data_IF_558433522361
#
_entry.id   IF_558433522361
#
_cell.length_a   1.000
_cell.length_b   1.000
_cell.length_c   1.000
_cell.angle_alpha   90.00
_cell.angle_beta   90.00
_cell.angle_gamma   90.00
#
_symmetry.space_group_name_H-M   'P 1'
#
loop_
_entity.id
_entity.type
_entity.pdbx_description
1 polymer ?
#
# COMPACT_ATOMS: atom_id res chain seq x y z
N UNK A 1 21.59 -31.61 54.94
CA UNK A 1 22.67 -33.07 54.65
C UNK A 1 22.87 -33.21 53.23
N UNK A 2 24.37 -32.85 52.92
CA UNK A 2 24.96 -32.48 51.62
C UNK A 2 24.74 -33.65 50.76
N UNK A 3 24.63 -33.76 49.86
CA UNK A 3 25.79 -34.53 48.65
C UNK A 3 25.50 -34.51 47.40
N UNK A 4 26.79 -33.24 46.81
CA UNK A 4 27.07 -33.08 45.42
C UNK A 4 27.25 -34.44 45.17
N UNK A 5 27.32 -34.15 42.76
CA UNK A 5 28.09 -35.13 42.66
C UNK A 5 28.15 -33.82 41.47
N UNK A 6 30.02 -34.30 41.05
CA UNK A 6 30.48 -33.36 40.64
C UNK A 6 30.54 -34.50 38.85
N UNK A 7 30.82 -33.51 37.60
CA UNK A 7 31.95 -34.18 36.28
C UNK A 7 31.84 -32.82 35.93
N UNK A 8 32.97 -32.49 35.12
CA UNK A 8 33.66 -31.86 34.18
C UNK A 8 34.98 -32.35 33.52
N UNK A 9 35.10 -32.07 32.52
CA UNK A 9 35.10 -31.24 31.46
C UNK A 9 35.36 -31.55 30.26
N UNK A 10 35.66 -30.69 28.76
CA UNK A 10 35.94 -30.99 27.64
C UNK A 10 35.69 -30.12 26.47
N UNK A 11 36.82 -29.18 26.04
CA UNK A 11 36.37 -28.18 24.95
C UNK A 11 36.99 -29.40 23.61
N UNK A 12 36.34 -29.43 22.37
CA UNK A 12 37.11 -29.18 20.75
C UNK A 12 36.36 -28.25 20.23
N UNK A 13 37.04 -27.39 19.30
CA UNK A 13 36.48 -26.93 18.39
C UNK A 13 36.96 -27.22 17.08
N UNK A 14 36.01 -27.62 16.43
CA UNK A 14 36.47 -27.90 15.00
C UNK A 14 35.37 -26.90 13.86
N UNK A 15 36.21 -26.28 12.79
CA UNK A 15 35.75 -25.46 11.80
C UNK A 15 35.16 -26.62 10.37
N UNK A 16 33.85 -26.50 10.12
CA UNK A 16 33.58 -26.85 8.69
C UNK A 16 32.31 -25.86 8.23
N UNK A 17 33.29 -25.61 6.98
CA UNK A 17 32.75 -24.47 6.34
C UNK A 17 31.68 -25.53 5.18
N UNK A 18 29.94 -24.73 5.41
CA UNK A 18 29.21 -24.93 4.55
C UNK A 18 27.88 -23.72 4.45
N UNK A 19 27.53 -23.28 3.47
CA UNK A 19 26.27 -22.66 3.21
C UNK A 19 25.68 -21.38 3.62
N UNK A 20 26.24 -20.49 3.72
CA UNK A 20 25.63 -19.25 4.08
C UNK A 20 24.39 -18.69 3.28
N UNK A 21 23.25 -19.28 3.84
CA UNK A 21 21.48 -18.63 3.15
C UNK A 21 20.99 -18.70 4.12
N UNK A 22 20.46 -18.13 5.31
CA UNK A 22 19.13 -17.99 6.24
C UNK A 22 19.45 -17.87 7.65
N UNK A 23 19.79 -16.12 7.52
CA UNK A 23 19.01 -15.19 8.43
C UNK A 23 18.65 -13.81 7.86
N UNK A 24 18.07 -13.41 8.83
CA UNK A 24 17.55 -12.14 8.54
C UNK A 24 16.27 -12.43 7.65
N UNK A 25 14.87 -12.03 8.54
CA UNK A 25 14.51 -10.76 9.30
C UNK A 25 13.80 -12.06 9.99
N UNK A 26 13.78 -11.90 11.65
CA UNK A 26 12.90 -12.14 12.52
C UNK A 26 12.53 -10.84 13.00
N UNK A 27 11.19 -10.81 13.23
CA UNK A 27 10.84 -9.62 14.07
C UNK A 27 11.51 -8.89 15.05
N UNK A 28 11.46 -7.80 14.65
CA UNK A 28 11.79 -6.61 16.23
C UNK A 28 11.80 -5.80 15.88
N UNK A 29 10.27 -4.88 15.52
CA UNK A 29 9.94 -3.87 15.71
C UNK A 29 9.84 -3.06 17.23
N UNK A 30 11.11 -2.03 17.56
CA UNK A 30 10.95 -1.66 18.75
C UNK A 30 10.96 -0.03 18.61
N UNK A 31 10.11 0.23 18.96
CA UNK A 31 9.53 2.14 18.79
C UNK A 31 10.53 2.27 19.43
N UNK A 32 11.13 3.48 18.24
CA UNK A 32 11.45 4.92 19.40
C UNK A 32 11.04 6.15 18.49
N UNK A 33 10.35 6.63 19.60
CA UNK A 33 10.04 8.18 18.97
C UNK A 33 11.11 9.02 18.25
N UNK A 34 10.21 9.42 17.33
CA UNK A 34 10.73 10.71 16.79
C UNK A 34 10.05 11.48 15.90
N UNK A 35 9.53 12.58 16.50
CA UNK A 35 8.99 13.50 15.73
C UNK A 35 9.92 14.11 14.73
N UNK A 36 9.55 14.19 13.19
CA UNK A 36 10.84 15.07 12.73
C UNK A 36 10.06 15.14 11.55
N UNK A 37 9.53 17.24 11.42
CA UNK A 37 9.71 17.89 10.89
C UNK A 37 10.35 18.29 9.52
N UNK A 38 10.09 18.22 8.18
CA UNK A 38 11.04 19.06 7.30
C UNK A 38 12.30 18.75 7.28
N UNK A 39 12.21 18.41 5.76
CA UNK A 39 13.22 19.16 4.45
C UNK A 39 14.58 18.33 4.07
N UNK A 40 14.72 17.85 3.20
CA UNK A 40 15.75 18.29 1.82
C UNK A 40 17.50 17.79 2.07
N UNK A 41 18.18 16.75 1.73
CA UNK A 41 18.53 16.92 0.01
C UNK A 41 19.52 15.33 0.46
N UNK A 42 19.62 14.65 -0.56
CA UNK A 42 20.26 13.98 -1.95
C UNK A 42 21.82 13.26 -1.03
N UNK A 43 21.49 11.72 -1.23
CA UNK A 43 22.65 10.97 -1.58
C UNK A 43 22.75 10.13 -2.91
N UNK A 44 23.11 9.97 -3.77
CA UNK A 44 23.32 9.01 -5.00
C UNK A 44 23.65 7.41 -4.88
N UNK A 45 22.38 6.60 -4.63
CA UNK A 45 22.54 5.12 -4.67
C UNK A 45 21.05 4.80 -4.92
N UNK A 46 21.03 4.01 -6.06
CA UNK A 46 19.71 3.31 -5.72
C UNK A 46 18.54 3.29 -4.91
N UNK A 47 17.85 4.06 -5.27
CA UNK A 47 16.89 4.57 -3.99
C UNK A 47 16.54 3.45 -3.25
N UNK A 48 16.99 3.45 -2.25
CA UNK A 48 16.30 2.02 -1.88
C UNK A 48 14.98 1.91 -1.43
N UNK A 49 14.56 0.96 -2.56
CA UNK A 49 12.93 0.67 -2.10
C UNK A 49 12.11 1.10 -0.79
N UNK A 50 11.33 1.86 -0.53
CA UNK A 50 10.88 1.84 0.92
C UNK A 50 9.26 1.14 0.92
N UNK A 51 9.07 0.40 1.68
CA UNK A 51 7.76 -0.35 1.90
C UNK A 51 6.92 0.27 3.20
N UNK A 52 5.94 0.90 3.30
CA UNK A 52 5.30 1.71 3.68
C UNK A 52 4.03 0.91 3.97
N UNK A 53 3.48 -0.01 4.54
CA UNK A 53 2.18 -0.73 4.59
C UNK A 53 0.78 -0.14 6.01
N UNK A 54 0.27 -0.36 6.31
CA UNK A 54 -1.00 -0.31 7.19
C UNK A 54 -1.40 -1.44 7.08
N UNK A 55 -1.89 -2.16 8.49
CA UNK A 55 -2.43 -3.65 8.80
C UNK A 55 -3.25 -3.48 9.87
N UNK A 56 -4.41 -3.72 9.32
CA UNK A 56 -5.47 -4.11 10.45
C UNK A 56 -5.37 -5.34 10.97
N UNK A 57 -4.89 -6.09 11.99
CA UNK A 57 -4.90 -7.58 12.31
C UNK A 57 -6.41 -8.20 13.40
N UNK A 58 -7.29 -9.09 12.66
CA UNK A 58 -8.36 -9.31 13.47
C UNK A 58 -8.16 -10.76 13.88
N UNK A 59 -9.08 -11.44 14.08
CA UNK A 59 -9.56 -12.96 14.59
C UNK A 59 -9.35 -14.02 13.22
N UNK A 60 -9.88 -13.57 11.76
CA UNK A 60 -10.08 -14.67 11.21
C UNK A 60 -8.87 -14.56 9.82
N UNK A 61 -8.35 -13.02 10.01
CA UNK A 61 -8.31 -12.40 8.59
C UNK A 61 -7.70 -11.11 8.60
N UNK A 62 -6.03 -10.80 8.46
CA UNK A 62 -5.89 -9.25 8.07
C UNK A 62 -5.69 -8.74 6.85
N UNK A 63 -5.75 -7.49 7.13
CA UNK A 63 -6.07 -6.57 5.76
C UNK A 63 -4.73 -5.48 5.97
N UNK A 64 -4.09 -5.47 4.95
CA UNK A 64 -2.74 -4.57 4.37
C UNK A 64 -2.77 -4.02 3.22
N UNK A 65 -2.69 -2.35 3.71
CA UNK A 65 -2.95 -1.28 2.70
C UNK A 65 -1.45 -0.84 2.35
N UNK A 66 -1.05 -0.85 1.22
CA UNK A 66 0.11 -0.13 0.89
C UNK A 66 -0.33 0.58 -0.67
N UNK A 67 0.30 2.16 -0.78
CA UNK A 67 0.19 2.63 -2.06
C UNK A 67 1.39 1.85 -2.97
N UNK A 68 1.03 1.88 -4.50
CA UNK A 68 1.78 2.13 -5.35
C UNK A 68 1.95 2.80 -6.66
N UNK A 69 2.88 3.44 -6.31
CA UNK A 69 3.37 4.47 -7.55
C UNK A 69 3.22 4.49 -9.23
N UNK A 70 2.60 5.62 -9.29
CA UNK A 70 2.49 5.45 -11.22
C UNK A 70 3.90 5.31 -11.75
N UNK A 71 3.85 4.66 -13.13
CA UNK A 71 4.25 4.71 -13.99
C UNK A 71 4.21 6.12 -14.91
N UNK A 72 5.94 6.95 -15.08
CA UNK A 72 6.44 8.01 -15.95
C UNK A 72 6.89 7.44 -16.70
N UNK A 73 6.52 7.67 -18.03
CA UNK A 73 7.43 7.66 -19.48
C UNK A 73 8.06 8.84 -20.16
N UNK A 74 9.29 9.32 -20.11
CA UNK A 74 10.18 10.07 -20.72
C UNK A 74 9.50 10.46 -22.44
N UNK A 75 9.44 11.97 -22.83
CA UNK A 75 8.80 12.49 -23.89
C UNK A 75 10.52 12.32 -24.51
N UNK A 76 10.22 12.87 -25.57
CA UNK A 76 11.75 13.23 -26.59
C UNK A 76 11.24 14.73 -26.28
N UNK A 77 10.95 15.33 -26.00
CA UNK A 77 11.18 16.93 -25.41
C UNK A 77 11.65 17.44 -24.47
N UNK A 78 12.06 15.77 -23.44
CA UNK A 78 13.44 15.64 -22.16
C UNK A 78 12.12 16.06 -21.15
N UNK A 79 10.41 16.04 -21.13
CA UNK A 79 9.33 16.22 -19.93
C UNK A 79 9.52 14.50 -19.86
N UNK A 80 8.38 14.42 -18.68
CA UNK A 80 7.86 12.99 -18.28
C UNK A 80 6.51 13.31 -18.42
N UNK A 81 5.62 12.07 -18.77
CA UNK A 81 4.21 11.55 -18.74
C UNK A 81 3.51 10.81 -17.91
N UNK A 82 2.55 10.68 -16.87
CA UNK A 82 2.07 9.79 -16.48
C UNK A 82 1.31 8.59 -17.39
N UNK A 83 1.87 7.55 -17.54
CA UNK A 83 1.79 6.37 -18.65
C UNK A 83 0.84 5.59 -17.97
N UNK A 84 0.95 5.44 -16.23
CA UNK A 84 0.05 4.61 -15.66
C UNK A 84 -0.11 4.90 -14.42
N UNK A 85 -1.45 4.98 -14.15
CA UNK A 85 -1.66 5.73 -12.40
C UNK A 85 -1.37 5.26 -11.53
N UNK A 86 -1.09 5.15 -10.49
CA UNK A 86 -0.78 4.11 -9.58
C UNK A 86 -2.25 3.65 -8.72
N UNK A 87 -1.66 2.73 -7.88
CA UNK A 87 -2.95 2.34 -7.16
C UNK A 87 -2.99 1.87 -5.80
N UNK A 88 -3.94 1.37 -5.05
CA UNK A 88 -3.64 0.75 -3.87
C UNK A 88 -3.80 -0.26 -3.41
N UNK A 89 -3.09 -1.48 -2.94
CA UNK A 89 -2.90 -2.81 -2.66
C UNK A 89 -3.35 -3.34 -1.82
N UNK A 90 -4.97 -3.69 -1.61
CA UNK A 90 -5.27 -4.30 -0.86
C UNK A 90 -4.66 -5.82 -0.79
N UNK A 91 -3.92 -6.20 0.54
CA UNK A 91 -3.65 -7.33 0.13
C UNK A 91 -4.17 -8.69 1.94
N UNK A 92 -5.21 -9.30 1.60
CA UNK A 92 -5.42 -10.07 2.70
C UNK A 92 -5.12 -11.20 3.39
N UNK A 93 -4.92 -11.61 4.84
CA UNK A 93 -4.04 -12.65 4.72
C UNK A 93 -4.93 -13.71 5.67
N UNK A 94 -5.53 -14.65 5.53
CA UNK A 94 -5.98 -15.63 6.36
C UNK A 94 -5.43 -15.84 7.54
N UNK A 95 -5.70 -16.44 8.72
CA UNK A 95 -5.48 -16.02 10.23
C UNK A 95 -5.60 -18.05 10.03
N UNK A 96 -4.21 -18.24 10.73
CA UNK A 96 -4.10 -19.72 10.82
C UNK A 96 -3.50 -20.38 11.99
N UNK A 97 -3.63 -19.34 13.40
CA UNK A 97 -3.85 -19.44 14.52
C UNK A 97 -4.14 -17.93 15.29
N UNK A 98 -4.25 -17.93 17.02
CA UNK A 98 -4.08 -16.97 17.35
C UNK A 98 -3.07 -15.80 17.13
N UNK A 99 -2.92 -14.61 16.54
CA UNK A 99 -2.01 -13.87 16.28
C UNK A 99 -1.16 -14.59 15.04
N UNK A 100 -1.47 -15.29 14.53
CA UNK A 100 -0.49 -15.93 13.10
C UNK A 100 -2.16 -16.14 11.71
N UNK A 101 -1.14 -15.30 10.51
CA UNK A 101 -1.45 -15.24 9.88
C UNK A 101 -0.57 -15.86 8.16
N UNK A 102 -1.34 -16.89 7.55
CA UNK A 102 -0.46 -16.82 6.53
C UNK A 102 -0.53 -16.41 5.20
N UNK A 103 0.91 -15.59 5.33
CA UNK A 103 1.32 -14.95 4.28
C UNK A 103 1.73 -15.53 2.35
N UNK A 104 1.18 -16.98 2.36
CA UNK A 104 1.41 -17.25 1.32
C UNK A 104 -0.19 -17.41 0.55
N UNK A 105 -0.78 -17.95 1.12
CA UNK A 105 -2.71 -18.12 0.81
C UNK A 105 -3.37 -16.40 1.13
N UNK A 106 -2.30 -15.45 0.65
CA UNK A 106 -2.65 -14.05 0.47
C UNK A 106 -3.88 -13.47 -0.38
N UNK A 107 -5.02 -12.89 -0.54
CA UNK A 107 -5.63 -12.48 -1.98
C UNK A 107 -5.46 -11.09 -1.79
N UNK A 108 -5.57 -10.56 -3.15
CA UNK A 108 -5.12 -9.17 -3.44
C UNK A 108 -6.22 -8.37 -4.73
N UNK A 109 -5.98 -7.19 -3.83
CA UNK A 109 -7.42 -6.48 -4.56
C UNK A 109 -6.72 -5.29 -5.10
N UNK A 110 -6.82 -4.46 -5.66
CA UNK A 110 -5.93 -3.23 -6.18
C UNK A 110 -7.30 -1.90 -6.50
N UNK A 111 -6.84 -0.96 -5.95
CA UNK A 111 -7.90 -0.05 -5.68
C UNK A 111 -7.37 1.14 -6.72
N UNK A 112 -8.03 1.39 -7.76
CA UNK A 112 -7.68 2.14 -8.86
C UNK A 112 -7.71 4.00 -7.95
N UNK A 113 -7.46 5.01 -8.31
CA UNK A 113 -7.53 6.25 -8.17
C UNK A 113 -9.09 6.66 -8.03
N UNK A 114 -10.03 6.32 -8.74
CA UNK A 114 -11.35 6.74 -8.94
C UNK A 114 -12.37 5.37 -7.43
N UNK A 115 -12.07 4.24 -7.31
CA UNK A 115 -12.45 3.13 -6.52
C UNK A 115 -11.60 3.85 -5.44
N UNK A 116 -10.51 3.83 -4.88
CA UNK A 116 -10.02 4.95 -3.77
C UNK A 116 -10.75 6.43 -3.17
N UNK A 117 -11.56 6.87 -4.38
CA UNK A 117 -12.33 8.09 -4.31
C UNK A 117 -13.13 7.53 -3.72
N UNK A 118 -14.10 6.56 -3.80
CA UNK A 118 -15.41 5.80 -3.49
C UNK A 118 -15.10 5.38 -2.32
N UNK A 119 -13.87 4.82 -1.53
CA UNK A 119 -13.82 4.22 -0.27
C UNK A 119 -13.59 5.33 0.25
N UNK A 120 -13.04 6.39 0.30
CA UNK A 120 -12.62 7.57 0.92
C UNK A 120 -14.02 8.88 1.45
N UNK A 121 -14.80 8.62 -0.13
CA UNK A 121 -15.96 9.20 0.32
C UNK A 121 -17.30 8.61 1.40
N UNK A 122 -17.29 7.22 1.66
CA UNK A 122 -18.32 6.62 2.08
C UNK A 122 -18.76 7.34 3.29
N UNK A 123 -20.23 7.61 2.92
CA UNK A 123 -20.81 8.03 4.31
C UNK A 123 -21.08 6.70 5.88
N UNK A 124 -21.81 6.79 6.97
CA UNK A 124 -21.22 6.32 7.81
C UNK A 124 -22.26 5.08 8.21
N UNK A 125 -23.11 5.27 6.86
CA UNK A 125 -24.03 3.77 6.94
C UNK A 125 -24.22 3.64 5.30
N UNK A 126 -23.52 4.17 4.44
CA UNK A 126 -23.06 3.70 3.08
C UNK A 126 -22.10 2.35 2.74
N UNK A 127 -22.56 1.97 1.74
CA UNK A 127 -21.56 0.86 1.14
C UNK A 127 -21.07 0.89 -0.13
N UNK A 128 -19.99 0.28 -0.80
CA UNK A 128 -19.54 0.40 -1.88
C UNK A 128 -18.76 -1.15 -2.41
N UNK A 129 -19.06 -1.31 -3.66
CA UNK A 129 -18.62 -2.87 -4.22
C UNK A 129 -18.05 -2.24 -5.50
N UNK A 130 -16.87 -3.74 -5.51
CA UNK A 130 -15.64 -3.25 -6.46
C UNK A 130 -15.81 -4.73 -6.93
N UNK A 131 -15.47 -4.96 -9.06
CA UNK A 131 -15.46 -6.09 -9.52
C UNK A 131 -14.17 -6.17 -10.15
N UNK A 132 -13.54 -6.92 -10.02
CA UNK A 132 -12.57 -7.26 -11.52
C UNK A 132 -12.24 -8.52 -11.78
N UNK A 133 -11.98 -8.29 -12.85
CA UNK A 133 -11.43 -9.16 -13.78
C UNK A 133 -9.98 -8.77 -14.27
N UNK A 134 -8.84 -10.06 -13.50
CA UNK A 134 -6.77 -9.71 -13.60
C UNK A 134 -6.89 -9.74 -15.23
N UNK A 135 -8.12 -10.42 -15.64
CA UNK A 135 -7.88 -10.81 -17.63
C UNK A 135 -8.50 -10.76 -17.81
N UNK A 136 -9.29 -9.39 -17.91
CA UNK A 136 -10.26 -8.42 -19.03
C UNK A 136 -9.88 -8.05 -20.27
N UNK A 137 -10.38 -8.51 -20.89
CA UNK A 137 -9.91 -8.21 -22.57
C UNK A 137 -8.72 -8.75 -22.61
N UNK A 138 -8.19 -10.39 -22.24
CA UNK A 138 -7.54 -11.38 -22.31
C UNK A 138 -8.39 -12.19 -23.40
N UNK A 139 -7.48 -13.39 -23.78
CA UNK A 139 -8.38 -15.10 -23.64
C UNK A 139 -8.70 -15.31 -22.74
N UNK A 140 -8.20 -15.47 -21.36
CA UNK A 140 -8.38 -15.33 -20.05
C UNK A 140 -9.20 -15.22 -19.36
N UNK A 141 -10.08 -13.78 -19.90
CA UNK A 141 -11.52 -13.37 -19.20
C UNK A 141 -12.45 -14.50 -18.74
N UNK A 142 -12.72 -14.12 -17.37
CA UNK A 142 -13.99 -14.61 -17.01
C UNK A 142 -13.55 -15.80 -16.01
N UNK A 143 -12.18 -16.00 -16.36
CA UNK A 143 -11.27 -17.41 -15.25
C UNK A 143 -11.41 -16.86 -14.12
N UNK A 144 -11.19 -15.86 -13.76
CA UNK A 144 -11.10 -15.07 -12.14
C UNK A 144 -11.56 -13.75 -12.37
N UNK A 145 -12.55 -14.18 -10.96
CA UNK A 145 -13.58 -12.96 -10.78
C UNK A 145 -13.15 -12.55 -8.82
N UNK A 146 -12.77 -11.12 -8.99
CA UNK A 146 -12.50 -10.60 -7.68
C UNK A 146 -14.03 -9.86 -7.27
N UNK A 147 -14.45 -10.20 -6.28
CA UNK A 147 -15.28 -8.82 -5.78
C UNK A 147 -14.60 -8.28 -4.41
N UNK A 148 -15.27 -7.02 -3.80
CA UNK A 148 -14.62 -5.98 -2.65
C UNK A 148 -15.82 -5.02 -2.66
N UNK A 149 -16.10 -6.00 -1.17
CA UNK A 149 -17.70 -4.64 -0.83
C UNK A 149 -17.07 -4.68 1.00
N UNK A 150 -17.39 -3.24 0.83
CA UNK A 150 -17.36 -2.17 1.88
C UNK A 150 -18.71 -2.21 2.71
N UNK A 151 -18.88 -2.60 3.65
CA UNK A 151 -20.68 -2.61 4.13
C UNK A 151 -20.16 -2.06 5.82
N UNK A 152 -21.30 -1.25 5.87
CA UNK A 152 -21.32 -0.44 7.57
C UNK A 152 -21.54 -1.63 8.95
N UNK A 153 -20.61 -2.08 10.03
CA UNK A 153 -21.04 -2.24 10.90
C UNK A 153 -21.92 -2.27 11.89
N UNK A 154 -22.80 -1.61 11.11
CA UNK A 154 -24.03 -0.90 11.82
C UNK A 154 -23.82 0.09 13.26
N UNK A 155 -24.32 0.96 13.43
CA UNK A 155 -24.71 1.87 14.41
C UNK A 155 -22.99 2.75 14.69
N UNK A 156 -22.81 3.09 13.40
CA UNK A 156 -21.77 3.77 13.66
C UNK A 156 -20.17 3.16 13.73
N UNK A 157 -20.29 1.59 13.87
CA UNK A 157 -18.77 1.52 14.80
C UNK A 157 -17.34 0.98 13.25
N UNK A 158 -18.04 0.90 12.08
CA UNK A 158 -17.04 1.40 11.22
C UNK A 158 -17.23 0.20 10.33
N UNK A 159 -16.50 -0.59 9.38
CA UNK A 159 -16.74 -1.52 8.51
C UNK A 159 -16.60 -2.68 8.34
N UNK A 160 -17.31 -4.06 7.64
CA UNK A 160 -16.58 -4.93 6.92
C UNK A 160 -15.87 -4.61 5.75
N UNK A 161 -14.79 -5.22 5.47
CA UNK A 161 -14.34 -5.35 4.05
C UNK A 161 -14.29 -6.92 3.64
N UNK A 162 -14.63 -6.73 3.09
CA UNK A 162 -14.81 -8.54 2.53
C UNK A 162 -14.30 -8.81 0.81
N UNK A 163 -13.34 -10.10 0.54
CA UNK A 163 -13.11 -9.92 -0.78
C UNK A 163 -13.63 -11.29 -0.84
N UNK A 164 -13.94 -11.28 -2.45
CA UNK A 164 -14.03 -13.21 -2.75
C UNK A 164 -13.38 -12.87 -3.73
N UNK A 165 -12.72 -14.29 -3.90
CA UNK A 165 -11.61 -14.51 -5.29
C UNK A 165 -12.60 -15.92 -5.91
N UNK A 166 -13.15 -15.67 -6.98
CA UNK A 166 -13.32 -17.19 -7.91
C UNK A 166 -12.45 -17.51 -8.78
N UNK A 167 -11.80 -18.29 -8.57
CA UNK A 167 -10.57 -19.12 -9.53
C UNK A 167 -11.16 -20.14 -10.35
N UNK A 168 -11.73 -19.77 -11.39
CA UNK A 168 -12.20 -21.44 -12.27
C UNK A 168 -11.28 -21.72 -12.81
N UNK A 169 -9.77 -21.67 -13.06
CA UNK A 169 -8.81 -22.42 -13.30
C UNK A 169 -8.29 -22.90 -12.48
N UNK A 170 -8.29 -22.59 -10.71
CA UNK A 170 -7.86 -23.55 -9.84
C UNK A 170 -9.11 -24.25 -9.00
N UNK A 171 -10.60 -24.12 -9.44
CA UNK A 171 -11.49 -24.29 -8.94
C UNK A 171 -11.78 -23.92 -7.49
N UNK A 172 -11.45 -22.86 -7.54
CA UNK A 172 -11.15 -22.31 -5.35
C UNK A 172 -12.13 -21.47 -5.55
N UNK A 173 -13.07 -21.05 -4.21
CA UNK A 173 -13.62 -19.46 -4.34
C UNK A 173 -13.34 -19.56 -2.65
N UNK A 174 -12.27 -18.44 -2.43
CA UNK A 174 -12.42 -17.80 -1.47
C UNK A 174 -12.83 -16.69 -0.63
N UNK A 175 -12.91 -16.61 0.22
CA UNK A 175 -13.74 -15.18 1.42
C UNK A 175 -13.16 -15.16 2.43
N UNK A 176 -12.75 -13.87 2.42
CA UNK A 176 -12.33 -13.36 3.86
C UNK A 176 -12.95 -11.91 4.13
N UNK A 177 -12.98 -11.83 5.29
CA UNK A 177 -13.78 -10.74 6.11
C UNK A 177 -12.71 -10.29 7.01
N UNK A 178 -12.60 -8.93 6.98
CA UNK A 178 -11.99 -8.19 7.92
C UNK A 178 -12.70 -7.10 8.68
N UNK A 179 -13.52 -6.93 10.12
CA UNK A 179 -14.18 -6.18 10.73
C UNK A 179 -13.05 -4.74 10.57
N UNK A 180 -13.27 -3.75 10.16
CA UNK A 180 -12.26 -2.43 10.32
C UNK A 180 -13.37 -1.42 11.24
N UNK A 181 -12.74 -0.84 12.42
CA UNK A 181 -13.53 -0.33 13.70
C UNK A 181 -13.87 1.45 12.87
N UNK A 182 -14.27 2.15 13.45
CA UNK A 182 -14.58 3.45 13.48
C UNK A 182 -12.78 4.10 13.12
N UNK A 183 -12.00 4.04 14.20
CA UNK A 183 -10.43 4.26 14.39
C UNK A 183 -9.68 3.83 13.51
N UNK A 184 -9.65 2.73 12.95
CA UNK A 184 -9.12 1.99 12.28
C UNK A 184 -9.16 2.75 10.53
N UNK A 185 -10.52 2.76 10.10
CA UNK A 185 -11.08 3.91 9.29
C UNK A 185 -10.76 4.98 9.20
N UNK A 186 -10.52 5.69 10.06
CA UNK A 186 -10.48 6.93 9.90
C UNK A 186 -8.99 6.86 9.13
N UNK A 187 -8.09 6.12 9.82
CA UNK A 187 -6.71 6.15 9.91
C UNK A 187 -6.46 5.25 8.20
N UNK A 188 -7.01 4.70 7.45
CA UNK A 188 -7.22 4.05 6.49
C UNK A 188 -7.91 5.57 5.41
N UNK A 189 -9.14 6.02 5.93
CA UNK A 189 -9.43 6.94 5.39
C UNK A 189 -8.38 8.65 4.92
N UNK A 190 -7.31 8.71 6.02
CA UNK A 190 -6.77 10.30 5.62
C UNK A 190 -5.20 9.40 5.32
N UNK A 191 -4.69 8.13 5.39
CA UNK A 191 -3.87 7.50 4.63
C UNK A 191 -4.10 7.53 2.83
N UNK A 192 -5.18 7.54 3.21
CA UNK A 192 -5.88 7.19 1.25
C UNK A 192 -6.02 8.35 0.90
N UNK A 193 -6.73 9.08 1.45
CA UNK A 193 -6.78 10.80 1.30
C UNK A 193 -5.38 11.47 0.26
N UNK A 194 -4.30 10.99 1.62
CA UNK A 194 -2.97 11.68 1.42
C UNK A 194 -2.51 10.42 0.06
N UNK A 195 -2.71 9.33 -0.17
CA UNK A 195 -1.92 8.69 -1.13
C UNK A 195 -2.44 9.35 -2.64
N UNK A 196 -3.61 9.51 -2.71
CA UNK A 196 -4.43 9.89 -4.10
C UNK A 196 -3.83 10.52 -4.86
N UNK A 197 -3.52 12.04 -4.13
CA UNK A 197 -2.33 12.82 -5.49
C UNK A 197 -0.96 12.76 -5.52
N UNK A 198 -0.36 11.10 -4.90
CA UNK A 198 0.82 10.14 -4.66
C UNK A 198 0.84 9.35 -6.30
N UNK A 199 -0.63 8.11 -5.84
CA UNK A 199 -0.89 7.71 -7.03
C UNK A 199 -1.45 7.87 -8.45
N UNK A 200 -1.92 9.80 -8.40
CA UNK A 200 -1.86 9.94 -9.53
C UNK A 200 -0.65 10.71 -10.03
N UNK A 201 0.50 10.88 -9.62
CA UNK A 201 1.85 11.56 -9.99
C UNK A 201 1.53 13.19 -9.65
N UNK A 202 0.63 13.53 -9.21
CA UNK A 202 0.58 15.21 -9.06
C UNK A 202 1.50 15.62 -7.86
N UNK A 203 1.81 15.29 -7.25
CA UNK A 203 3.28 15.12 -6.04
C UNK A 203 4.75 15.47 -6.66
N UNK A 204 5.08 14.69 -7.97
CA UNK A 204 5.74 15.21 -8.65
C UNK A 204 5.58 15.91 -9.98
N UNK A 205 4.00 16.28 -10.40
CA UNK A 205 3.59 17.35 -11.24
C UNK A 205 3.61 18.78 -10.61
N UNK A 206 3.54 19.06 -9.41
CA UNK A 206 3.79 20.07 -8.77
C UNK A 206 5.18 19.95 -7.52
N UNK A 207 5.87 19.47 -7.57
CA UNK A 207 7.10 19.75 -7.51
C UNK A 207 8.28 20.06 -8.35
N UNK A 208 7.53 20.43 -9.69
CA UNK A 208 9.13 20.97 -10.18
C UNK A 208 8.67 22.35 -10.08
N UNK A 209 9.74 22.99 -9.33
CA UNK A 209 10.14 24.22 -9.02
C UNK A 209 10.79 24.41 -10.38
N UNK A 210 10.05 26.25 -10.25
CA UNK A 210 10.31 26.70 -11.45
C UNK A 210 11.82 26.84 -11.51
N UNK A 211 13.03 26.60 -12.82
CA UNK A 211 14.30 26.93 -12.46
C UNK A 211 14.51 28.11 -13.09
N UNK A 212 15.18 29.23 -12.02
CA UNK A 212 15.76 29.92 -11.80
C UNK A 212 16.80 30.06 -13.16
N UNK A 213 16.45 31.32 -13.56
CA UNK A 213 16.55 32.80 -13.72
C UNK A 213 17.13 33.76 -15.05
N UNK A 214 17.25 35.12 -14.94
CA UNK A 214 17.11 36.21 -13.98
C UNK A 214 16.29 37.13 -14.56
N UNK A 215 16.12 38.19 -13.68
CA UNK A 215 15.74 39.52 -14.15
C UNK A 215 14.10 40.19 -13.97
N UNK A 216 14.43 41.38 -13.43
CA UNK A 216 13.26 42.26 -12.76
C UNK A 216 12.14 41.69 -11.57
N UNK A 217 12.11 42.25 -10.47
CA UNK A 217 10.94 42.54 -9.68
C UNK A 217 9.84 42.14 -9.96
N UNK A 218 9.21 42.14 -10.61
CA UNK A 218 7.57 42.42 -10.81
C UNK A 218 6.78 41.16 -9.50
N UNK A 219 5.84 41.97 -8.98
CA UNK A 219 4.87 41.34 -8.11
C UNK A 219 4.56 40.60 -8.56
N UNK A 220 3.79 38.86 -7.85
CA UNK A 220 2.90 38.32 -8.28
C UNK A 220 1.92 38.74 -9.17
N UNK A 221 1.81 38.75 -10.55
CA UNK A 221 0.48 39.19 -10.74
C UNK A 221 -0.15 37.69 -10.92
N UNK A 222 -1.16 38.31 -10.03
CA UNK A 222 -2.45 36.96 -10.40
C UNK A 222 -3.04 37.03 -11.97
N UNK A 223 -2.19 36.13 -13.00
CA UNK A 223 -2.44 36.36 -14.00
C UNK A 223 -4.09 35.37 -13.92
N UNK A 224 -4.99 36.08 -14.28
CA UNK A 224 -6.30 35.44 -14.55
C UNK A 224 -5.81 34.47 -15.58
N UNK A 225 -6.20 32.86 -15.83
CA UNK A 225 -6.16 32.12 -16.85
C UNK A 225 -7.04 32.31 -18.43
N UNK A 226 -5.88 32.63 -19.34
CA UNK A 226 -6.12 33.58 -20.73
C UNK A 226 -6.92 32.89 -20.55
N UNK A 227 -8.58 33.15 -21.00
CA UNK A 227 -9.67 32.74 -22.12
C UNK A 227 -9.74 32.05 -22.45
N UNK A 228 -8.95 32.25 -23.75
CA UNK A 228 -8.56 31.92 -25.22
C UNK A 228 -7.37 30.12 -24.92
N UNK A 229 -6.85 29.77 -23.76
CA UNK A 229 -6.49 28.42 -22.87
C UNK A 229 -7.55 27.53 -22.96
N UNK A 230 -8.91 27.94 -23.23
CA UNK A 230 -10.10 27.18 -23.06
C UNK A 230 -10.79 26.97 -24.42
N UNK A 231 -10.03 27.44 -25.52
CA UNK A 231 -10.49 27.48 -26.60
C UNK A 231 -9.86 27.33 -27.59
N UNK A 232 -8.78 26.62 -27.41
CA UNK A 232 -7.68 26.03 -28.57
C UNK A 232 -7.92 25.53 -29.90
N UNK A 233 -8.28 26.18 -30.65
CA UNK A 233 -8.55 26.49 -31.88
C UNK A 233 -7.34 26.43 -33.06
#
# INVERSE_FOLDING_TARGET
MLRLSRFLPSTSTSRGVTGLKDALWSGSLTFKHALSTSAANVDENASAKKFASYTVFKGKAALSISPILPLFTKLESGGSRVNRNGSVMLTFFPAVGQRKYDYTKKQLFALSPTEVGSLISLGPAESCEFFHDPSMKSSHEGQVKKSLSITPLGSDNGYFVNITVLNNVQKTNERLSVPVTKAEFAVMRTALSFALPHIMGWDQALSTHPQSAPTSASKPRFERPNPDSEWDR
#
